data_IF_198051945972
#
_entry.id   IF_198051945972
#
_cell.length_a   1.000
_cell.length_b   1.000
_cell.length_c   1.000
_cell.angle_alpha   90.00
_cell.angle_beta   90.00
_cell.angle_gamma   90.00
#
_symmetry.space_group_name_H-M   'P 1'
#
loop_
_entity.id
_entity.type
_entity.pdbx_description
1 polymer ?
#
# COMPACT_ATOMS: atom_id res chain seq x y z
N UNK A 1 0.89 -18.95 8.31
CA UNK A 1 -0.43 -19.27 7.14
C UNK A 1 -1.24 -18.00 7.65
N UNK A 2 -1.06 -16.84 6.55
CA UNK A 2 -2.15 -15.48 6.94
C UNK A 2 -3.08 -15.66 7.03
N UNK A 3 -3.92 -15.05 8.02
CA UNK A 3 -5.31 -15.05 8.17
C UNK A 3 -5.62 -13.97 7.64
N UNK A 4 -7.24 -13.52 7.50
CA UNK A 4 -7.57 -12.78 6.54
C UNK A 4 -7.61 -11.02 7.38
N UNK A 5 -7.17 -10.58 8.41
CA UNK A 5 -7.04 -9.59 9.19
C UNK A 5 -5.29 -9.07 8.59
N UNK A 6 -4.34 -10.32 8.74
CA UNK A 6 -2.82 -9.66 8.05
C UNK A 6 -2.91 -9.90 7.01
N UNK A 7 -3.89 -9.81 5.97
CA UNK A 7 -3.95 -9.55 4.53
C UNK A 7 -4.64 -8.10 4.44
N UNK A 8 -5.58 -7.13 5.63
CA UNK A 8 -5.85 -6.64 5.24
C UNK A 8 -4.65 -5.93 5.95
N UNK A 9 -3.97 -5.97 6.36
CA UNK A 9 -2.74 -4.67 7.05
C UNK A 9 -1.53 -4.34 6.20
N UNK A 10 -1.86 -5.71 5.20
CA UNK A 10 -0.38 -5.93 4.49
C UNK A 10 -1.28 -5.84 3.30
N UNK A 11 -2.02 -5.54 2.81
CA UNK A 11 -2.80 -5.08 1.49
C UNK A 11 -2.27 -4.00 0.10
N UNK A 12 -1.85 -2.86 0.91
CA UNK A 12 -1.12 -1.74 0.55
C UNK A 12 0.37 -2.44 -0.15
N UNK A 13 0.84 -2.92 0.38
CA UNK A 13 2.62 -3.51 0.74
C UNK A 13 2.46 -4.49 -0.39
N UNK A 14 1.44 -4.89 -0.17
CA UNK A 14 1.30 -6.45 -1.45
C UNK A 14 0.97 -5.86 -2.87
N UNK A 15 0.06 -4.81 -2.51
CA UNK A 15 -0.44 -3.52 -4.12
C UNK A 15 0.81 -3.11 -4.78
N UNK A 16 1.30 -2.15 -3.53
CA UNK A 16 2.68 -1.89 -3.99
C UNK A 16 3.76 -2.80 -4.33
N UNK A 17 3.80 -4.23 -4.55
CA UNK A 17 5.09 -4.66 -4.53
C UNK A 17 6.34 -4.62 -3.75
N UNK A 18 6.32 -4.12 -2.42
CA UNK A 18 7.06 -3.80 -1.60
C UNK A 18 7.34 -5.21 -0.67
N UNK A 19 6.56 -6.39 -1.10
CA UNK A 19 6.91 -7.28 -0.42
C UNK A 19 7.76 -8.45 -1.29
N UNK A 20 8.80 -8.86 -0.94
CA UNK A 20 10.13 -9.91 -1.48
C UNK A 20 9.91 -11.28 -1.23
N UNK A 21 10.11 -12.49 -1.52
CA UNK A 21 10.67 -13.72 -1.12
C UNK A 21 9.06 -14.26 -0.57
N UNK A 22 8.88 -15.24 0.58
CA UNK A 22 8.16 -16.29 0.73
C UNK A 22 6.43 -15.41 1.16
N UNK A 23 6.43 -14.11 1.60
CA UNK A 23 5.86 -13.32 1.86
C UNK A 23 4.47 -13.12 0.91
N UNK A 24 5.24 -12.52 0.02
CA UNK A 24 4.36 -12.88 -1.57
C UNK A 24 3.86 -14.06 -1.70
N UNK A 25 4.46 -15.29 -1.96
CA UNK A 25 4.01 -16.41 -2.14
C UNK A 25 2.93 -16.78 -1.37
N UNK A 26 2.89 -16.68 0.32
CA UNK A 26 1.49 -16.97 0.75
C UNK A 26 0.67 -15.86 0.62
N UNK A 27 0.89 -14.87 0.45
CA UNK A 27 -0.14 -13.82 -0.26
C UNK A 27 -1.32 -14.37 -1.47
N UNK A 28 -0.08 -14.97 -2.38
CA UNK A 28 -0.89 -15.46 -3.53
C UNK A 28 -1.88 -16.74 -3.22
N UNK A 29 -1.24 -18.03 -2.10
CA UNK A 29 -1.73 -18.65 -1.85
C UNK A 29 -3.28 -18.37 -1.15
N UNK A 30 -3.49 -17.05 -0.34
CA UNK A 30 -4.22 -16.86 0.46
C UNK A 30 -5.38 -16.56 -0.42
N UNK A 31 -5.20 -15.34 -1.42
CA UNK A 31 -6.00 -15.12 -2.42
C UNK A 31 -6.58 -16.03 -3.39
N UNK A 32 -5.96 -16.87 -3.31
CA UNK A 32 -6.49 -18.23 -4.25
C UNK A 32 -7.51 -18.92 -3.49
N UNK A 33 -7.74 -19.05 -2.19
CA UNK A 33 -8.23 -19.77 -1.76
C UNK A 33 -9.71 -18.99 -0.76
N UNK A 34 -9.25 -17.81 -0.64
CA UNK A 34 -10.05 -17.09 0.14
C UNK A 34 -10.76 -16.02 -0.76
N UNK A 35 -11.80 -16.30 -1.45
CA UNK A 35 -12.43 -15.39 -2.77
C UNK A 35 -12.81 -13.62 -1.76
N UNK A 36 -12.99 -13.75 -0.39
CA UNK A 36 -13.32 -12.40 0.28
C UNK A 36 -12.09 -11.68 0.19
N UNK A 37 -10.69 -11.64 0.45
CA UNK A 37 -9.49 -11.25 0.24
C UNK A 37 -9.52 -10.90 -1.16
N UNK A 38 -9.91 -11.78 -1.88
CA UNK A 38 -9.55 -11.32 -3.38
C UNK A 38 -10.55 -10.15 -3.52
N UNK A 39 -11.59 -10.35 -3.54
CA UNK A 39 -12.69 -8.97 -3.76
C UNK A 39 -12.00 -7.47 -2.75
N UNK A 40 -11.75 -7.97 -1.39
CA UNK A 40 -10.86 -6.57 -1.19
C UNK A 40 -9.68 -6.17 -1.66
N UNK A 41 -8.93 -7.16 -1.60
CA UNK A 41 -7.80 -6.52 -2.78
C UNK A 41 -7.64 -5.40 -3.68
N UNK A 42 -9.03 -6.57 -4.56
CA UNK A 42 -9.52 -5.75 -5.90
C UNK A 42 -9.94 -4.50 -5.66
N UNK A 43 -10.77 -4.53 -3.97
CA UNK A 43 -10.99 -2.97 -3.86
C UNK A 43 -10.11 -1.87 -4.04
N UNK A 44 -9.31 -2.56 -3.04
CA UNK A 44 -8.30 -1.46 -2.19
C UNK A 44 -7.38 -1.05 -3.55
N UNK A 45 -6.85 -1.92 -4.75
CA UNK A 45 -6.23 -1.47 -5.84
C UNK A 45 -7.69 -0.84 -6.62
N UNK A 46 -7.88 -0.79 -6.69
CA UNK A 46 -9.33 -0.03 -7.64
C UNK A 46 -9.49 1.77 -6.77
N UNK A 47 -9.92 1.70 -5.83
CA UNK A 47 -9.61 2.79 -5.16
C UNK A 47 -8.49 3.49 -5.25
N UNK A 48 -7.55 2.98 -5.14
CA UNK A 48 -6.08 3.33 -5.63
C UNK A 48 -6.01 4.12 -6.71
N UNK A 49 -6.37 3.36 -7.47
CA UNK A 49 -6.08 3.91 -8.96
C UNK A 49 -7.06 5.24 -9.35
N UNK A 50 -8.08 5.06 -8.67
CA UNK A 50 -9.37 6.05 -8.88
C UNK A 50 -8.64 7.52 -8.52
N UNK A 51 -8.16 7.07 -7.33
CA UNK A 51 -7.09 8.16 -6.72
C UNK A 51 -6.27 8.87 -7.60
N UNK A 52 -5.59 8.22 -7.95
CA UNK A 52 -4.26 7.89 -8.79
C UNK A 52 -5.07 9.25 -9.89
N UNK A 53 -5.63 8.97 -10.70
CA UNK A 53 -6.17 9.00 -11.80
C UNK A 53 -6.85 10.50 -11.80
N UNK A 54 -7.53 10.70 -10.52
CA UNK A 54 -8.25 11.91 -10.33
C UNK A 54 -6.92 13.27 -10.23
N UNK A 55 -5.85 12.52 -9.40
CA UNK A 55 -4.60 13.70 -9.80
C UNK A 55 -5.08 15.05 -8.54
N UNK A 56 -4.36 14.91 -7.57
CA UNK A 56 -4.00 16.35 -6.78
C UNK A 56 -2.99 17.05 -7.73
N UNK A 57 -2.84 18.67 -7.60
CA UNK A 57 -2.27 19.21 -8.49
C UNK A 57 -0.73 18.62 -7.93
N UNK A 58 0.20 18.35 -8.53
CA UNK A 58 1.35 18.29 -7.90
C UNK A 58 2.17 19.14 -7.28
N UNK A 59 2.31 18.75 -5.81
CA UNK A 59 3.53 19.98 -5.32
C UNK A 59 4.03 20.46 -5.46
N UNK A 60 4.36 21.71 -5.57
CA UNK A 60 5.68 22.75 -5.99
C UNK A 60 6.86 22.06 -5.29
N UNK A 61 7.75 22.59 -5.82
CA UNK A 61 9.32 21.68 -4.74
C UNK A 61 9.72 22.81 -3.66
N UNK A 62 8.49 24.18 -3.41
CA UNK A 62 8.96 24.33 -1.94
C UNK A 62 8.19 23.45 -1.13
N UNK A 63 7.18 22.95 -1.24
CA UNK A 63 6.29 22.29 -0.60
C UNK A 63 7.04 20.83 -0.11
N UNK A 64 7.38 20.11 -1.13
CA UNK A 64 8.44 19.04 -0.64
C UNK A 64 9.70 19.31 0.16
N UNK A 65 10.28 20.40 -0.09
CA UNK A 65 11.83 20.53 0.31
C UNK A 65 11.14 20.63 2.13
N UNK A 66 9.68 21.53 2.31
CA UNK A 66 9.27 22.06 3.32
C UNK A 66 9.40 20.76 4.84
N UNK A 67 8.11 19.66 3.83
CA UNK A 67 7.54 18.25 4.22
C UNK A 67 9.18 17.68 4.55
N UNK A 68 9.83 16.96 3.68
CA UNK A 68 11.20 16.23 3.63
C UNK A 68 12.05 16.79 5.28
N UNK A 69 12.21 18.51 4.97
CA UNK A 69 12.81 19.09 6.22
C UNK A 69 12.49 18.61 7.34
N UNK A 70 10.69 18.83 7.56
CA UNK A 70 10.10 18.29 8.51
C UNK A 70 10.03 17.11 9.45
N UNK A 71 9.89 15.69 8.07
CA UNK A 71 10.58 14.88 8.43
C UNK A 71 11.87 14.50 9.07
N UNK A 72 12.50 14.77 8.24
CA UNK A 72 14.10 15.00 8.99
C UNK A 72 14.30 15.11 10.22
N UNK A 73 13.36 16.45 10.86
CA UNK A 73 13.71 16.81 12.19
C UNK A 73 12.98 15.85 13.18
N UNK A 74 11.92 15.34 12.58
CA UNK A 74 11.22 14.55 13.59
C UNK A 74 11.87 13.03 13.86
N UNK A 75 12.57 12.41 12.75
CA UNK A 75 13.32 11.60 12.83
C UNK A 75 14.82 11.73 13.64
N UNK A 76 15.37 12.59 13.98
CA UNK A 76 16.60 12.90 15.09
C UNK A 76 15.97 13.29 16.24
N UNK A 77 14.98 12.66 16.85
CA UNK A 77 14.33 13.39 18.19
C UNK A 77 13.97 11.58 18.89
#
# INVERSE_FOLDING_TARGET
>A
MLNCRDVAHEASDYIDHNQTGWRRFWFNVHLFICKNCRVFVRHVNTTKEFIRKRGGMPASEQEVKGVMEAVRKADSK
#
